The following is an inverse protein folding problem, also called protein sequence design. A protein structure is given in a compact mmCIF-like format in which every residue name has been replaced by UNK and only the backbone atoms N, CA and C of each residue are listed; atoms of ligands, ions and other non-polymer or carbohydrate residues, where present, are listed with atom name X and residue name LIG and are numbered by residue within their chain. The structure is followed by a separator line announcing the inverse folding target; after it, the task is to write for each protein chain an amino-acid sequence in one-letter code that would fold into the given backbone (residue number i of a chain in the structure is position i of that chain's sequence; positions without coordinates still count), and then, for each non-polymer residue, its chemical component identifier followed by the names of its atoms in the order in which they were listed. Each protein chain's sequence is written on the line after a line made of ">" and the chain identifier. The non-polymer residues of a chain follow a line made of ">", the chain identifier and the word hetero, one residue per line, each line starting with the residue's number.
data_IF_368306999521
#
_entry.id   IF_368306999521
#
_cell.length_a   1.000
_cell.length_b   1.000
_cell.length_c   1.000
_cell.angle_alpha   90.00
_cell.angle_beta   90.00
_cell.angle_gamma   90.00
#
_symmetry.space_group_name_H-M   'P 1'
#
loop_
_entity.id
_entity.type
_entity.pdbx_description
1 polymer ?
#
# COMPACT_ATOMS: atom_id res chain seq x y z
N UNK A 1 4.47 3.87 14.33
CA UNK A 1 4.29 2.73 13.93
C UNK A 1 4.60 1.55 14.00
N UNK A 2 3.62 0.66 14.37
CA UNK A 2 3.84 -1.03 14.97
C UNK A 2 3.50 -1.67 13.73
N UNK A 3 4.17 -2.87 13.59
CA UNK A 3 3.73 -4.13 12.07
C UNK A 3 4.25 -5.26 13.19
N UNK A 4 3.00 -5.75 13.35
CA UNK A 4 2.54 -7.30 13.66
C UNK A 4 2.57 -8.22 12.77
N UNK A 5 3.45 -9.20 12.30
CA UNK A 5 3.23 -10.44 11.17
C UNK A 5 2.21 -11.68 12.07
N UNK A 6 1.62 -12.47 11.06
CA UNK A 6 0.90 -13.85 11.00
C UNK A 6 1.14 -14.09 9.85
N UNK A 7 0.89 -15.88 9.78
CA UNK A 7 1.62 -16.26 8.74
C UNK A 7 1.39 -15.70 7.22
N UNK A 8 -0.09 -15.60 7.15
CA UNK A 8 -0.66 -14.93 6.22
C UNK A 8 -1.49 -13.53 6.41
N UNK A 9 -1.19 -12.63 7.60
CA UNK A 9 -2.20 -11.43 7.41
C UNK A 9 -0.85 -10.48 8.37
N UNK A 10 -0.85 -9.12 8.27
CA UNK A 10 -0.02 -8.06 9.04
C UNK A 10 -1.00 -7.39 9.72
N UNK A 11 -0.69 -6.94 11.00
CA UNK A 11 -1.50 -6.14 11.58
C UNK A 11 -0.64 -4.57 11.64
N UNK A 12 -0.92 -3.36 11.04
CA UNK A 12 -1.00 -2.07 11.55
C UNK A 12 -1.60 -1.22 12.65
N UNK A 13 -0.62 -1.33 13.82
CA UNK A 13 -0.98 0.03 14.95
C UNK A 13 -0.52 1.41 14.69
N UNK A 14 -1.18 2.34 14.91
CA UNK A 14 -0.46 3.76 14.51
C UNK A 14 -0.68 4.25 15.09
N UNK A 15 -0.40 5.27 16.12
CA UNK A 15 -0.84 6.32 16.80
C UNK A 15 -1.56 7.73 16.27
N UNK A 16 -2.93 7.54 16.73
CA UNK A 16 -3.70 8.39 16.66
C UNK A 16 -3.68 9.89 17.44
N UNK A 17 -3.77 9.48 18.69
CA UNK A 17 -3.73 10.13 19.59
C UNK A 17 -3.28 9.70 21.01
N UNK A 18 -3.22 10.75 21.89
CA UNK A 18 -2.13 9.98 23.15
C UNK A 18 -2.79 9.02 23.52
N UNK A 19 -3.83 8.88 23.66
CA UNK A 19 -4.87 7.55 24.12
C UNK A 19 -5.36 6.43 22.88
N UNK A 20 -5.36 6.89 21.99
CA UNK A 20 -6.21 6.38 20.59
C UNK A 20 -4.77 5.77 19.37
N UNK A 21 -5.04 4.60 19.19
CA UNK A 21 -4.56 4.08 18.38
C UNK A 21 -5.75 3.45 17.14
N UNK A 22 -4.74 3.17 15.80
CA UNK A 22 -5.42 2.62 14.55
C UNK A 22 -5.38 2.08 14.61
N UNK A 23 -5.97 0.69 14.02
CA UNK A 23 -5.45 -0.86 14.18
C UNK A 23 -5.83 -1.36 13.08
N UNK A 24 -5.09 -1.49 11.72
CA UNK A 24 -5.50 -2.09 10.43
C UNK A 24 -5.15 -3.45 10.12
N UNK A 25 -5.98 -4.48 9.30
CA UNK A 25 -5.34 -5.73 9.35
C UNK A 25 -5.09 -6.44 7.41
N UNK A 26 -4.42 -6.44 7.36
CA UNK A 26 -4.19 -6.60 5.55
C UNK A 26 -4.46 -8.43 5.83
N UNK A 27 -4.88 -8.81 5.21
CA UNK A 27 -5.71 -10.39 4.67
C UNK A 27 -5.46 -10.81 3.87
N UNK A 28 -5.03 -11.84 2.60
CA UNK A 28 -5.71 -12.23 1.54
C UNK A 28 -7.34 -13.24 1.16
N UNK A 29 -7.62 -13.25 3.05
CA UNK A 29 -8.50 -13.86 3.28
C UNK A 29 -10.29 -13.08 3.57
N UNK A 30 -11.09 -12.68 3.06
CA UNK A 30 -12.20 -12.29 3.79
C UNK A 30 -12.47 -12.93 4.90
N UNK A 31 -12.94 -11.82 5.86
CA UNK A 31 -13.10 -12.01 7.15
C UNK A 31 -13.93 -10.39 8.08
N UNK A 32 -14.04 -10.79 9.29
CA UNK A 32 -14.34 -9.60 9.95
C UNK A 32 -13.49 -9.07 10.91
N UNK A 33 -12.69 -8.36 11.37
CA UNK A 33 -12.04 -7.51 12.22
C UNK A 33 -11.55 -8.04 13.10
N UNK A 34 -12.67 -8.58 14.03
CA UNK A 34 -12.46 -9.93 15.56
C UNK A 34 -12.20 -11.24 14.73
N UNK A 35 -12.54 -11.53 13.66
CA UNK A 35 -12.11 -12.87 12.75
C UNK A 35 -10.17 -12.59 12.51
N UNK A 36 -10.14 -11.89 11.66
CA UNK A 36 -8.99 -11.56 11.78
C UNK A 36 -7.62 -11.02 13.13
N UNK A 37 -8.01 -10.53 14.10
CA UNK A 37 -7.65 -10.07 15.22
C UNK A 37 -6.94 -11.43 16.02
N UNK A 38 -8.13 -12.90 15.76
CA UNK A 38 -7.56 -13.87 16.59
C UNK A 38 -6.53 -14.53 16.12
N UNK A 39 -5.28 -13.81 14.85
CA UNK A 39 -4.77 -14.30 14.31
C UNK A 39 -3.54 -13.52 15.15
N UNK A 40 -3.58 -12.78 15.97
CA UNK A 40 -2.53 -11.95 16.79
C UNK A 40 -3.02 -11.65 18.34
N UNK A 41 -2.93 -13.18 19.00
CA UNK A 41 -3.25 -12.88 20.77
C UNK A 41 -2.66 -11.92 21.10
N UNK A 42 -1.35 -11.88 21.22
CA UNK A 42 -0.84 -10.86 22.15
C UNK A 42 -1.31 -9.35 21.82
N UNK A 43 -1.54 -8.74 20.19
CA UNK A 43 -2.31 -7.82 20.15
C UNK A 43 -4.14 -8.13 20.85
N UNK A 44 -4.89 -8.94 20.79
CA UNK A 44 -5.94 -9.06 20.87
C UNK A 44 -6.05 -8.48 22.38
N UNK A 45 -5.04 -9.08 23.44
CA UNK A 45 -4.91 -9.08 24.97
C UNK A 45 -4.83 -7.83 25.07
N UNK A 46 -4.13 -7.06 24.23
CA UNK A 46 -3.58 -5.24 24.73
C UNK A 46 -5.22 -4.44 24.49
N UNK A 47 -5.72 -5.36 23.49
CA UNK A 47 -7.30 -4.26 23.17
C UNK A 47 -7.77 -4.96 23.62
N UNK A 48 -7.88 -5.81 24.80
CA UNK A 48 -9.19 -6.26 25.18
C UNK A 48 -10.26 -5.70 26.27
N UNK A 49 -9.31 -4.19 26.63
CA UNK A 49 -9.98 -3.38 27.76
C UNK A 49 -10.48 -2.18 26.51
N UNK A 50 -10.20 -2.44 25.56
CA UNK A 50 -10.27 -0.96 24.73
C UNK A 50 -11.37 -0.55 24.17
N UNK A 51 -12.18 0.45 24.53
CA UNK A 51 -13.16 0.49 23.51
C UNK A 51 -12.93 1.46 22.58
N UNK A 52 -13.74 0.71 21.24
CA UNK A 52 -13.67 1.03 19.87
C UNK A 52 -14.12 2.62 19.92
N UNK A 53 -13.56 3.44 19.39
CA UNK A 53 -13.76 4.76 19.08
C UNK A 53 -14.62 5.33 17.59
N UNK A 54 -14.22 3.98 16.54
CA UNK A 54 -15.07 4.30 15.47
C UNK A 54 -15.52 3.10 15.07
N UNK A 55 -16.22 2.98 14.00
CA UNK A 55 -16.71 1.31 13.29
C UNK A 55 -15.82 1.12 12.63
N UNK A 56 -15.62 -0.38 12.47
CA UNK A 56 -15.25 -1.56 11.74
C UNK A 56 -15.17 -1.06 10.20
N UNK A 57 -13.95 -0.86 9.84
CA UNK A 57 -14.06 -0.61 7.90
C UNK A 57 -13.29 -1.55 7.32
N UNK A 58 -13.35 -1.69 6.26
CA UNK A 58 -13.09 -2.82 5.11
C UNK A 58 -13.25 -2.29 3.55
N UNK A 59 -11.86 -2.93 2.80
CA UNK A 59 -11.84 -2.69 2.04
C UNK A 59 -11.31 -3.43 0.73
N UNK A 60 -11.27 -3.92 0.16
CA UNK A 60 -10.95 -5.01 -1.25
C UNK A 60 -11.76 -5.34 -1.90
N UNK A 61 -10.91 -5.55 -3.46
CA UNK A 61 -9.37 -6.10 -3.11
C UNK A 61 -8.76 -4.94 -2.90
N UNK A 62 -7.53 -4.98 -3.04
CA UNK A 62 -6.62 -3.17 -3.11
C UNK A 62 -6.21 -2.68 -4.38
N UNK A 63 -5.67 -4.03 -5.40
CA UNK A 63 -5.15 -3.94 -6.16
C UNK A 63 -6.49 -3.45 -7.12
N UNK A 64 -6.41 -2.39 -7.78
CA UNK A 64 -7.29 -1.83 -8.60
C UNK A 64 -6.45 -1.63 -10.10
N UNK A 65 -6.83 -2.24 -11.32
CA UNK A 65 -6.59 -1.98 -12.64
C UNK A 65 -7.52 -1.28 -13.76
N UNK A 66 -6.66 -0.05 -13.85
CA UNK A 66 -7.78 0.38 -14.47
C UNK A 66 -6.77 0.49 -16.02
N UNK A 67 -7.73 0.33 -17.15
CA UNK A 67 -7.44 0.23 -18.74
C UNK A 67 -6.76 1.49 -19.59
N UNK A 68 -7.22 2.57 -19.65
CA UNK A 68 -7.00 3.84 -20.08
C UNK A 68 -7.61 5.34 -18.86
N UNK A 69 -7.11 6.44 -18.34
CA UNK A 69 -7.35 7.24 -17.39
C UNK A 69 -7.92 8.40 -18.30
N UNK A 70 -8.07 8.38 -19.66
CA UNK A 70 -8.96 9.41 -20.57
C UNK A 70 -10.01 8.56 -21.29
N UNK A 71 -11.30 9.19 -20.96
CA UNK A 71 -12.00 7.97 -21.83
C UNK A 71 -13.11 9.65 -22.48
N UNK A 72 -13.30 10.01 -23.88
CA UNK A 72 -13.52 11.55 -24.06
C UNK A 72 -13.04 12.74 -22.74
N UNK A 73 -14.39 13.13 -22.08
CA UNK A 73 -14.43 14.48 -21.25
C UNK A 73 -14.30 14.05 -19.61
N UNK A 74 -14.33 12.15 -19.58
CA UNK A 74 -13.81 11.52 -18.73
C UNK A 74 -12.41 11.21 -18.23
N UNK A 75 -11.72 11.71 -16.94
CA UNK A 75 -10.46 11.73 -16.50
C UNK A 75 -10.21 10.98 -14.92
N UNK A 76 -9.69 9.57 -14.76
CA UNK A 76 -9.74 9.36 -13.62
C UNK A 76 -8.38 9.50 -13.15
N UNK A 77 -8.47 10.23 -11.73
CA UNK A 77 -7.43 10.50 -10.48
C UNK A 77 -7.37 9.52 -9.70
N UNK A 78 -5.92 9.87 -9.24
CA UNK A 78 -5.78 8.91 -7.47
C UNK A 78 -5.67 7.35 -7.80
N UNK A 79 -6.15 7.20 -6.29
CA UNK A 79 -6.83 5.45 -7.25
C UNK A 79 -7.69 4.67 -8.34
N UNK A 80 -8.37 5.66 -8.57
CA UNK A 80 -9.37 5.43 -9.36
C UNK A 80 -8.65 5.43 -11.20
N UNK A 81 -7.66 5.86 -11.28
CA UNK A 81 -6.40 5.81 -11.58
C UNK A 81 -5.61 4.49 -12.28
N UNK A 82 -5.92 3.70 -11.01
CA UNK A 82 -5.13 2.43 -10.70
C UNK A 82 -4.34 2.41 -9.70
N UNK A 83 -4.87 1.27 -8.75
CA UNK A 83 -3.46 1.09 -7.60
C UNK A 83 -3.60 0.09 -7.47
N UNK A 84 -1.99 0.01 -6.98
CA UNK A 84 -1.15 -1.28 -6.55
C UNK A 84 -1.45 -1.67 -5.00
N UNK A 85 -0.96 -1.37 -4.36
CA UNK A 85 -0.67 -1.99 -2.56
C UNK A 85 -0.09 -0.41 -1.79
N UNK A 86 -0.54 -0.86 -0.58
CA UNK A 86 0.21 0.59 0.13
C UNK A 86 1.71 0.21 1.26
N UNK A 87 1.69 -1.24 0.64
CA UNK A 87 3.51 -1.63 0.80
C UNK A 87 4.23 -0.08 0.79
N UNK A 88 4.46 0.28 0.23
CA UNK A 88 5.97 1.41 0.36
C UNK A 88 5.10 2.48 0.84
N UNK A 89 4.15 2.93 1.04
CA UNK A 89 3.44 4.34 2.19
C UNK A 89 3.28 5.32 0.43
N UNK A 90 3.66 4.72 -0.54
CA UNK A 90 3.62 5.65 -1.61
C UNK A 90 2.60 6.33 -2.37
N UNK A 91 1.56 5.65 -1.80
CA UNK A 91 -0.13 6.01 -2.53
C UNK A 91 -0.21 7.12 -2.62
N UNK A 92 0.41 8.38 -1.10
CA UNK A 92 -0.19 9.73 -1.54
C UNK A 92 0.46 10.45 -2.13
N UNK A 93 1.73 10.52 -2.39
CA UNK A 93 2.87 11.01 -3.00
C UNK A 93 2.55 11.06 -4.38
N UNK A 94 2.11 9.47 -4.78
CA UNK A 94 1.86 9.25 -6.33
C UNK A 94 0.88 9.88 -6.61
N UNK A 95 -0.27 9.80 -5.75
CA UNK A 95 -1.87 10.36 -6.47
C UNK A 95 -1.59 11.95 -6.27
N UNK A 96 -0.76 12.57 -5.62
CA UNK A 96 -0.57 14.15 -5.55
C UNK A 96 0.45 14.03 -7.26
N UNK A 97 1.16 13.47 -7.03
CA UNK A 97 2.10 13.68 -8.29
C UNK A 97 1.16 13.38 -9.84
N UNK A 98 0.86 12.25 -9.90
CA UNK A 98 -0.19 12.30 -11.05
C UNK A 98 -1.52 13.08 -10.97
N UNK A 99 -1.89 13.49 -10.05
CA UNK A 99 -2.78 14.75 -9.62
C UNK A 99 -1.74 15.55 -10.62
N UNK A 100 -1.00 16.46 -9.82
CA UNK A 100 -0.34 17.43 -10.57
C UNK A 100 -0.47 17.59 -12.41
N UNK A 101 0.19 16.24 -12.96
CA UNK A 101 0.17 15.75 -14.52
C UNK A 101 -1.32 16.01 -14.27
N UNK A 102 -2.15 15.72 -14.04
CA UNK A 102 -3.93 15.96 -14.83
C UNK A 102 -3.99 17.36 -14.95
N UNK A 103 -3.67 18.34 -14.13
CA UNK A 103 -4.31 19.49 -13.95
C UNK A 103 -3.06 20.24 -15.38
N UNK A 104 -1.64 19.88 -14.66
CA UNK A 104 -1.09 20.42 -16.49
C UNK A 104 -1.95 19.98 -17.63
N UNK A 105 -1.92 18.47 -17.81
CA UNK A 105 -2.87 18.33 -19.13
C UNK A 105 -4.30 19.35 -19.58
N UNK A 106 -5.05 19.14 -18.75
CA UNK A 106 -6.08 20.50 -18.80
C UNK A 106 -5.72 21.49 -18.67
N UNK A 107 -4.86 22.14 -18.17
CA UNK A 107 -4.94 23.46 -18.40
C UNK A 107 -4.01 23.79 -19.49
N UNK A 108 -3.25 22.98 -20.15
CA UNK A 108 -2.72 23.12 -21.81
C UNK A 108 -3.81 22.61 -22.92
N UNK A 109 -5.22 22.59 -22.77
CA UNK A 109 -5.97 21.94 -23.80
C UNK A 109 -5.69 20.43 -24.31
N UNK A 110 -4.78 20.00 -23.32
CA UNK A 110 -4.44 18.64 -23.79
C UNK A 110 -4.79 17.30 -22.63
N UNK A 111 -6.10 16.87 -22.43
CA UNK A 111 -6.50 16.12 -21.51
C UNK A 111 -6.05 14.56 -21.87
N UNK A 112 -6.31 14.10 -23.56
CA UNK A 112 -5.87 13.06 -23.89
C UNK A 112 -4.30 12.74 -24.02
N UNK A 113 -3.16 13.75 -23.36
CA UNK A 113 -1.95 13.49 -23.16
C UNK A 113 -2.01 12.82 -21.66
N UNK A 114 -2.89 12.92 -20.41
CA UNK A 114 -2.82 12.35 -19.15
C UNK A 114 -2.33 11.05 -18.77
N UNK A 115 -3.22 10.27 -19.76
CA UNK A 115 -2.67 8.58 -19.60
C UNK A 115 -1.40 8.43 -19.59
N UNK A 116 -0.14 8.82 -20.69
CA UNK A 116 0.86 8.85 -20.90
C UNK A 116 1.81 9.22 -19.82
N UNK A 117 1.04 10.93 -19.08
CA UNK A 117 1.84 11.05 -18.51
C UNK A 117 1.74 11.44 -17.11
N UNK A 118 0.77 9.99 -17.15
CA UNK A 118 0.61 9.27 -15.72
C UNK A 118 1.24 8.02 -15.80
N UNK A 119 1.52 7.36 -17.23
CA UNK A 119 2.45 6.33 -17.12
C UNK A 119 4.08 6.66 -16.89
N UNK A 120 4.10 7.89 -17.43
CA UNK A 120 5.62 7.79 -16.89
C UNK A 120 5.77 8.08 -15.26
N UNK A 121 5.19 9.09 -15.13
CA UNK A 121 5.11 9.37 -13.82
C UNK A 121 5.17 8.47 -12.34
N UNK A 122 4.10 7.47 -12.78
CA UNK A 122 4.00 6.62 -11.94
C UNK A 122 4.81 5.14 -12.15
N UNK A 123 5.83 5.26 -13.52
CA UNK A 123 6.12 3.54 -13.68
C UNK A 123 6.81 3.32 -12.68
N UNK A 124 8.10 4.29 -11.94
CA UNK A 124 9.07 4.20 -11.01
C UNK A 124 8.09 3.24 -9.81
N UNK A 125 7.40 4.15 -9.44
CA UNK A 125 6.63 3.59 -8.08
C UNK A 125 5.61 2.08 -8.37
N UNK A 126 5.21 2.03 -9.36
CA UNK A 126 4.83 0.39 -9.63
C UNK A 126 5.69 -0.63 -9.74
N UNK A 127 6.89 -0.78 -10.50
CA UNK A 127 7.74 -1.32 -10.38
C UNK A 127 8.25 -1.65 -9.21
N UNK A 128 8.79 -0.91 -8.30
CA UNK A 128 9.18 -0.92 -7.13
C UNK A 128 7.65 -2.18 -6.85
N UNK A 129 6.62 -1.27 -6.45
CA UNK A 129 5.83 -1.66 -5.65
C UNK A 129 5.44 -3.27 -6.18
N UNK A 130 5.08 -3.62 -7.51
CA UNK A 130 5.15 -4.99 -7.88
C UNK A 130 6.25 -5.99 -7.64
N UNK A 131 7.42 -5.28 -8.04
CA UNK A 131 8.91 -6.36 -7.44
C UNK A 131 8.82 -6.22 -5.86
N UNK A 132 8.14 -5.77 -5.09
CA UNK A 132 7.92 -6.02 -3.52
C UNK A 132 7.07 -7.49 -3.67
N UNK A 133 5.68 -6.97 -3.85
CA UNK A 133 4.78 -7.91 -3.81
C UNK A 133 5.20 -8.90 -3.94
N UNK A 134 5.54 -9.10 -5.72
CA UNK A 134 6.16 -10.44 -6.30
C UNK A 134 7.42 -10.73 -5.44
N UNK A 135 7.60 -10.26 -4.66
CA UNK A 135 9.05 -11.27 -4.02
C UNK A 135 8.06 -11.52 -3.04
N UNK A 136 7.24 -11.10 -1.72
CA UNK A 136 6.65 -11.43 -0.85
C UNK A 136 5.57 -12.13 -1.04
N UNK A 137 5.53 -12.67 -2.21
CA UNK A 137 4.18 -13.29 -2.60
C UNK A 137 5.06 -14.65 -2.72
N UNK A 138 6.66 -14.60 -3.25
CA UNK A 138 7.06 -16.24 -2.83
C UNK A 138 8.18 -16.47 -2.19
N UNK A 139 6.56 -18.13 -1.41
CA UNK A 139 7.39 -18.51 -0.21
C UNK A 139 8.50 -19.18 0.11
N UNK A 140 9.59 -19.35 -1.16
CA UNK A 140 11.02 -19.71 -1.08
C UNK A 140 11.58 -18.55 -0.74
N UNK A 141 11.34 -17.15 -1.44
CA UNK A 141 11.95 -16.02 -1.25
C UNK A 141 11.75 -15.16 0.27
N UNK A 142 10.79 -15.26 0.63
CA UNK A 142 10.23 -14.99 1.70
C UNK A 142 11.12 -15.34 3.35
N UNK A 143 11.15 -17.14 2.97
CA UNK A 143 12.05 -17.83 4.06
C UNK A 143 14.02 -17.54 4.16
N UNK A 144 14.59 -16.72 2.95
CA UNK A 144 15.60 -16.33 2.61
C UNK A 144 16.33 -15.35 2.69
N UNK A 145 15.26 -14.09 2.27
CA UNK A 145 15.19 -12.87 2.15
C UNK A 145 15.54 -12.21 3.59
N UNK A 146 14.49 -12.76 4.75
CA UNK A 146 14.41 -11.98 5.91
C UNK A 146 15.79 -12.49 6.47
N UNK A 147 16.18 -13.69 6.83
CA UNK A 147 17.51 -14.37 7.27
C UNK A 147 18.71 -13.34 6.99
N UNK A 148 18.78 -13.11 5.45
CA UNK A 148 19.65 -12.13 5.10
C UNK A 148 19.14 -10.66 5.61
N UNK A 149 18.41 -10.24 5.10
CA UNK A 149 18.27 -8.73 5.65
C UNK A 149 18.83 -8.49 6.99
N UNK A 150 18.48 -9.27 7.98
CA UNK A 150 18.80 -9.57 9.27
C UNK A 150 20.35 -9.53 9.67
N UNK A 151 21.09 -10.07 8.53
CA UNK A 151 22.35 -10.37 8.99
C UNK A 151 23.16 -9.22 7.87
N UNK A 152 22.48 -8.28 6.76
CA UNK A 152 23.10 -7.40 6.33
C UNK A 152 22.22 -6.14 5.26
N UNK A 153 21.39 -5.71 6.84
CA UNK A 153 20.59 -4.46 6.50
C UNK A 153 21.14 -3.34 5.96
N UNK A 154 22.79 -3.19 5.80
CA UNK A 154 23.20 -2.19 4.81
C UNK A 154 23.17 -2.84 3.39
N UNK A 155 23.22 -3.73 3.31
CA UNK A 155 22.75 -4.63 1.69
C UNK A 155 21.26 -4.50 1.16
N UNK A 156 20.82 -4.65 2.00
CA UNK A 156 19.17 -4.70 1.99
C UNK A 156 18.78 -3.16 1.68
N UNK A 157 19.50 -2.39 2.28
CA UNK A 157 19.10 -1.04 2.09
C UNK A 157 19.66 -0.24 1.02
N UNK A 158 20.61 -1.16 0.55
CA UNK A 158 20.96 -0.40 -0.85
C UNK A 158 20.55 -0.99 -1.79
N UNK A 159 19.96 -2.08 -1.70
CA UNK A 159 19.66 -2.38 -2.69
C UNK A 159 17.67 -1.70 -2.53
N UNK A 160 17.42 -1.44 -1.51
CA UNK A 160 15.88 -0.73 -1.70
C UNK A 160 16.53 0.89 -2.32
N UNK A 161 17.89 1.17 -2.09
CA UNK A 161 18.05 2.36 -2.32
C UNK A 161 18.22 2.54 -3.83
N UNK A 162 18.70 1.32 -4.50
CA UNK A 162 18.86 1.45 -6.20
C UNK A 162 18.11 1.25 -7.21
N UNK A 163 16.78 0.68 -6.14
CA UNK A 163 15.45 0.76 -6.53
C UNK A 163 14.82 1.63 -6.48
N UNK A 164 15.21 2.77 -5.57
CA UNK A 164 14.73 4.14 -4.88
C UNK A 164 15.55 5.08 -6.19
N UNK A 165 16.20 5.10 -6.93
CA UNK A 165 17.37 6.02 -7.70
C UNK A 165 16.80 5.74 -9.21
#
# INVERSE_FOLDING_TARGET
>A
MEVTWAPRSEAYVTPVAPDTVGVAILSPVRGGFTEQLAAFPELAERLAGAAPVSTVRGGGPLRQRTTGRVAGRVLLAGDAAGYVDALTGEGLALALTTGAELVRCLSAGRPADYDRAWARTSRRSRWLTESLLWARNRPVLGRRIVPAAVRAPWLFAAAVDQLAR
#
